data_IF_313775366374
#
_entry.id   IF_313775366374
#
_cell.length_a   1.000
_cell.length_b   1.000
_cell.length_c   1.000
_cell.angle_alpha   90.00
_cell.angle_beta   90.00
_cell.angle_gamma   90.00
#
_symmetry.space_group_name_H-M   'P 1'
#
loop_
_entity.id
_entity.type
_entity.pdbx_description
1 polymer ?
#
# COMPACT_ATOMS: atom_id res chain seq x y z
N UNK A 1 62.67 12.62 -123.88
CA UNK A 1 63.33 12.35 -122.70
C UNK A 1 62.43 13.72 -121.37
N UNK A 2 61.74 14.94 -122.01
CA UNK A 2 61.50 15.49 -121.55
C UNK A 2 60.84 15.50 -120.59
N UNK A 3 59.61 14.38 -120.47
CA UNK A 3 58.49 14.11 -119.60
C UNK A 3 58.87 13.45 -118.74
N UNK A 4 59.88 12.66 -118.65
CA UNK A 4 60.07 11.41 -117.71
C UNK A 4 60.25 12.14 -116.15
N UNK A 5 61.25 13.67 -116.47
CA UNK A 5 61.52 14.24 -115.11
C UNK A 5 60.75 14.99 -114.26
N UNK A 6 59.41 15.39 -115.00
CA UNK A 6 58.06 16.02 -114.26
C UNK A 6 57.14 14.51 -113.58
N UNK A 7 57.39 13.72 -114.38
CA UNK A 7 56.82 12.11 -113.96
C UNK A 7 57.29 11.36 -112.86
N UNK A 8 58.92 11.79 -112.71
CA UNK A 8 59.73 11.05 -111.57
C UNK A 8 59.02 11.62 -110.34
N UNK A 9 59.23 13.29 -110.41
CA UNK A 9 59.12 14.13 -109.64
C UNK A 9 57.84 14.09 -108.86
N UNK A 10 56.90 14.21 -109.29
CA UNK A 10 55.22 13.71 -109.30
C UNK A 10 54.96 12.51 -108.66
N UNK A 11 56.05 11.41 -108.92
CA UNK A 11 55.96 9.91 -108.36
C UNK A 11 56.75 10.03 -107.32
N UNK A 12 57.68 10.61 -106.84
CA UNK A 12 58.70 11.04 -105.74
C UNK A 12 57.58 11.59 -104.63
N UNK A 13 56.72 12.67 -105.15
CA UNK A 13 55.59 13.67 -104.36
C UNK A 13 54.58 12.61 -103.72
N UNK A 14 54.03 11.63 -104.81
CA UNK A 14 52.90 10.45 -104.34
C UNK A 14 53.87 9.58 -102.98
N UNK A 15 54.91 8.75 -103.46
CA UNK A 15 55.58 8.55 -102.89
C UNK A 15 55.51 8.89 -101.42
N UNK A 16 56.23 9.81 -101.14
CA UNK A 16 56.20 10.71 -100.00
C UNK A 16 54.90 10.86 -99.13
N UNK A 17 53.83 11.21 -100.12
CA UNK A 17 52.60 11.37 -99.18
C UNK A 17 52.46 10.49 -98.39
N UNK A 18 52.45 8.89 -99.52
CA UNK A 18 51.72 7.40 -99.11
C UNK A 18 52.38 7.22 -97.88
N UNK A 19 54.02 7.05 -98.29
CA UNK A 19 54.97 6.59 -96.89
C UNK A 19 54.42 7.67 -96.04
N UNK A 20 54.50 8.73 -96.23
CA UNK A 20 54.54 9.97 -94.78
C UNK A 20 53.15 9.64 -94.15
N UNK A 21 51.92 9.04 -94.90
CA UNK A 21 50.65 9.26 -93.79
C UNK A 21 50.59 9.15 -92.30
N UNK A 22 50.10 9.75 -91.47
CA UNK A 22 50.14 9.37 -90.39
C UNK A 22 48.82 9.88 -89.43
N UNK A 23 48.02 9.18 -88.59
CA UNK A 23 46.76 9.63 -88.30
C UNK A 23 47.21 9.47 -86.97
N UNK A 24 47.24 10.44 -86.02
CA UNK A 24 47.25 10.93 -84.68
C UNK A 24 46.12 10.52 -83.89
N UNK A 25 45.71 9.50 -82.72
CA UNK A 25 44.55 9.27 -82.54
C UNK A 25 44.39 10.74 -81.32
N UNK A 26 43.33 10.97 -80.74
CA UNK A 26 42.82 11.98 -79.46
C UNK A 26 43.79 11.79 -78.63
N UNK A 27 44.44 10.56 -78.04
CA UNK A 27 44.94 10.34 -76.79
C UNK A 27 46.32 10.25 -76.98
N UNK A 28 46.47 10.80 -77.89
CA UNK A 28 48.38 10.78 -78.37
C UNK A 28 48.44 11.58 -79.07
N UNK A 29 49.52 12.41 -78.52
CA UNK A 29 50.42 13.86 -79.21
C UNK A 29 51.32 13.12 -80.36
N UNK A 30 51.47 13.07 -81.48
CA UNK A 30 52.90 12.74 -82.31
C UNK A 30 53.65 13.52 -82.68
N UNK A 31 54.87 14.30 -82.25
CA UNK A 31 55.58 15.35 -81.95
C UNK A 31 56.54 15.03 -83.41
N UNK A 32 56.55 15.47 -84.60
CA UNK A 32 57.41 15.32 -85.57
C UNK A 32 58.31 16.78 -85.22
N UNK A 33 59.76 15.60 -85.25
CA UNK A 33 61.27 16.54 -85.07
C UNK A 33 61.82 16.12 -86.42
N UNK A 34 62.85 17.28 -87.09
CA UNK A 34 63.19 17.64 -88.17
C UNK A 34 63.09 19.24 -88.55
N UNK A 35 63.27 19.10 -89.97
CA UNK A 35 62.89 20.38 -90.27
C UNK A 35 62.02 21.50 -89.49
N UNK A 36 61.21 21.24 -89.11
CA UNK A 36 60.27 21.42 -88.20
C UNK A 36 59.41 21.05 -87.50
N UNK A 37 59.63 21.67 -85.97
CA UNK A 37 58.89 20.72 -84.88
C UNK A 37 57.37 21.16 -84.98
N UNK A 38 56.67 20.46 -85.09
CA UNK A 38 55.11 20.32 -85.14
C UNK A 38 54.40 19.06 -84.29
N UNK A 39 53.58 19.56 -83.90
CA UNK A 39 52.72 18.74 -83.07
C UNK A 39 51.30 17.84 -83.52
N UNK A 40 51.12 17.19 -83.63
CA UNK A 40 49.52 16.90 -84.26
C UNK A 40 48.99 15.71 -82.89
N UNK A 41 47.43 16.20 -83.02
CA UNK A 41 46.66 15.23 -82.32
C UNK A 41 45.29 15.34 -82.58
N UNK A 42 44.75 14.31 -82.49
CA UNK A 42 43.74 13.54 -83.04
C UNK A 42 43.21 14.03 -84.84
N UNK A 43 44.69 14.50 -85.54
CA UNK A 43 44.63 14.77 -87.13
C UNK A 43 45.41 13.88 -87.83
N UNK A 44 45.23 13.57 -88.99
CA UNK A 44 46.17 13.63 -89.90
C UNK A 44 47.33 14.44 -90.21
N UNK A 45 48.43 13.72 -90.09
CA UNK A 45 49.62 14.73 -90.44
C UNK A 45 50.56 14.15 -91.75
N UNK A 46 51.60 14.40 -92.59
CA UNK A 46 52.05 13.91 -93.50
C UNK A 46 53.38 14.30 -92.95
N UNK A 47 54.35 13.11 -92.47
CA UNK A 47 55.38 13.18 -92.21
C UNK A 47 56.89 12.72 -93.74
N UNK A 48 58.04 13.86 -93.54
CA UNK A 48 58.73 13.31 -94.70
C UNK A 48 59.56 12.18 -94.05
N UNK A 49 59.55 11.03 -95.25
CA UNK A 49 60.67 9.80 -94.73
C UNK A 49 62.07 10.53 -94.82
N UNK A 50 62.96 10.11 -93.97
CA UNK A 50 64.47 10.51 -94.13
C UNK A 50 64.59 11.61 -93.47
N UNK A 51 64.10 12.45 -93.54
CA UNK A 51 64.42 14.03 -93.00
C UNK A 51 63.38 14.38 -91.87
N UNK A 52 62.69 13.82 -91.54
CA UNK A 52 61.94 13.72 -90.20
C UNK A 52 61.58 12.40 -89.24
N UNK A 53 61.45 12.49 -88.10
CA UNK A 53 61.69 11.34 -86.94
C UNK A 53 59.47 11.82 -85.97
N UNK A 54 58.86 10.55 -85.97
CA UNK A 54 57.89 10.74 -85.06
C UNK A 54 58.28 10.19 -83.84
N UNK A 55 57.78 10.87 -82.85
CA UNK A 55 58.06 10.49 -81.03
C UNK A 55 56.60 10.55 -80.53
N UNK A 56 56.09 9.69 -79.96
CA UNK A 56 54.99 9.68 -79.49
C UNK A 56 54.67 10.04 -77.83
N UNK A 57 53.44 10.78 -77.34
CA UNK A 57 53.24 11.50 -76.01
C UNK A 57 52.10 10.86 -75.74
N UNK A 58 51.57 10.03 -75.03
CA UNK A 58 50.00 9.86 -74.40
C UNK A 58 50.14 10.94 -73.29
N UNK A 59 48.68 11.33 -73.65
CA UNK A 59 47.57 12.13 -73.76
C UNK A 59 46.65 11.70 -71.94
N UNK A 60 46.64 10.41 -72.00
CA UNK A 60 45.72 9.98 -71.04
C UNK A 60 45.58 10.06 -69.56
N UNK A 61 44.91 10.67 -69.03
CA UNK A 61 45.17 10.64 -67.46
C UNK A 61 45.82 9.25 -66.61
N UNK A 62 47.21 9.72 -65.88
CA UNK A 62 47.30 9.11 -64.74
C UNK A 62 47.19 9.59 -63.54
N UNK A 63 46.73 8.70 -62.87
CA UNK A 63 46.96 8.04 -61.37
C UNK A 63 48.07 8.04 -60.51
N UNK A 64 48.77 9.01 -59.77
CA UNK A 64 49.70 8.57 -58.83
C UNK A 64 49.01 8.86 -57.49
N UNK A 65 49.56 8.11 -56.76
CA UNK A 65 49.55 7.18 -55.70
C UNK A 65 50.82 8.43 -54.73
N UNK A 66 50.22 9.24 -54.11
CA UNK A 66 51.65 9.82 -53.23
C UNK A 66 51.72 9.85 -51.94
N UNK A 67 52.39 9.49 -51.28
CA UNK A 67 52.99 9.37 -50.12
C UNK A 67 54.04 10.01 -49.63
N UNK A 68 53.79 10.61 -48.51
CA UNK A 68 55.01 11.12 -47.50
C UNK A 68 55.71 9.69 -47.13
N UNK A 69 57.06 9.34 -47.54
CA UNK A 69 57.91 8.46 -47.03
C UNK A 69 58.32 8.09 -45.78
N UNK A 70 58.34 9.45 -45.18
CA UNK A 70 58.35 9.23 -43.60
C UNK A 70 57.93 10.36 -43.08
N UNK A 71 57.36 9.92 -41.40
CA UNK A 71 56.50 10.87 -40.66
C UNK A 71 57.15 12.42 -41.20
N UNK A 72 56.42 13.57 -41.11
CA UNK A 72 56.88 14.80 -41.56
C UNK A 72 56.02 15.45 -40.26
N UNK A 73 57.04 16.10 -39.37
CA UNK A 73 56.58 17.26 -37.97
C UNK A 73 55.56 18.07 -38.87
N UNK A 74 54.13 18.21 -38.18
CA UNK A 74 53.90 19.33 -38.52
C UNK A 74 53.66 21.14 -37.51
N UNK A 75 53.17 21.45 -37.97
CA UNK A 75 53.35 22.58 -37.12
C UNK A 75 53.44 23.02 -35.56
N UNK A 76 52.56 22.34 -35.10
CA UNK A 76 52.63 21.63 -33.63
C UNK A 76 53.48 20.29 -33.61
N UNK A 77 54.51 20.00 -33.98
CA UNK A 77 55.73 18.95 -33.79
C UNK A 77 54.74 17.56 -33.88
N UNK A 78 53.72 16.81 -34.21
CA UNK A 78 53.17 15.86 -34.27
C UNK A 78 53.56 15.55 -35.51
N UNK A 79 53.92 14.07 -35.67
CA UNK A 79 54.59 13.33 -36.90
C UNK A 79 53.67 12.75 -37.27
N UNK A 80 53.55 13.12 -38.49
CA UNK A 80 52.15 12.28 -39.15
C UNK A 80 52.79 11.97 -40.74
N UNK A 81 51.98 11.20 -41.58
CA UNK A 81 52.13 10.22 -42.58
C UNK A 81 50.73 10.98 -43.62
N UNK A 82 50.78 11.43 -44.63
CA UNK A 82 49.31 11.50 -45.33
C UNK A 82 49.73 10.92 -46.49
N UNK A 83 48.75 10.26 -47.10
CA UNK A 83 48.65 9.72 -48.25
C UNK A 83 47.25 10.63 -49.23
N UNK A 84 47.22 10.30 -50.71
CA UNK A 84 46.87 11.37 -51.32
C UNK A 84 46.98 10.15 -52.72
N UNK A 85 46.10 10.70 -53.50
CA UNK A 85 45.58 10.15 -55.32
C UNK A 85 45.53 11.62 -55.85
N UNK A 86 46.49 11.70 -56.72
CA UNK A 86 46.15 12.55 -57.57
C UNK A 86 46.24 11.98 -59.12
N UNK A 87 45.43 12.72 -59.97
CA UNK A 87 44.88 12.33 -61.68
C UNK A 87 45.43 13.70 -62.27
N UNK A 88 46.41 13.50 -62.86
CA UNK A 88 47.49 13.89 -63.97
C UNK A 88 47.33 13.79 -65.21
N UNK A 89 47.00 14.89 -65.92
CA UNK A 89 47.50 14.69 -67.58
C UNK A 89 48.41 15.39 -68.18
N UNK A 90 48.65 15.04 -69.23
CA UNK A 90 49.63 16.21 -70.03
C UNK A 90 48.43 17.21 -70.38
N UNK A 91 48.53 18.32 -70.60
CA UNK A 91 47.73 19.31 -70.79
C UNK A 91 47.75 19.79 -72.62
N UNK A 92 47.26 19.90 -73.21
CA UNK A 92 46.86 19.98 -74.51
C UNK A 92 47.38 21.50 -75.43
N UNK A 93 47.80 22.53 -74.26
CA UNK A 93 47.99 23.37 -74.58
C UNK A 93 49.56 23.46 -75.47
N UNK A 94 50.02 24.49 -76.67
CA UNK A 94 51.35 24.21 -77.12
C UNK A 94 52.29 24.26 -76.28
N UNK A 95 52.71 25.22 -75.40
CA UNK A 95 53.72 25.58 -74.27
C UNK A 95 53.98 24.46 -73.23
N UNK A 96 52.86 23.72 -73.04
CA UNK A 96 52.69 22.48 -71.90
C UNK A 96 53.06 21.38 -73.13
N UNK A 97 52.74 20.93 -74.03
CA UNK A 97 53.35 19.96 -75.07
C UNK A 97 54.49 20.19 -75.11
N UNK A 98 55.37 21.34 -75.42
CA UNK A 98 56.74 21.11 -75.61
C UNK A 98 57.24 20.94 -74.66
N UNK A 99 57.22 21.75 -73.02
CA UNK A 99 57.73 21.03 -71.59
C UNK A 99 57.82 19.64 -71.82
N UNK A 100 56.62 18.91 -71.86
CA UNK A 100 56.39 17.60 -71.53
C UNK A 100 57.11 16.69 -72.08
N UNK A 101 57.01 17.20 -73.88
CA UNK A 101 58.08 16.82 -74.89
C UNK A 101 59.49 16.82 -74.18
N UNK A 102 59.65 17.78 -73.68
CA UNK A 102 61.36 18.01 -73.32
C UNK A 102 61.69 17.06 -72.02
N UNK A 103 60.83 16.72 -71.35
CA UNK A 103 60.61 16.01 -70.22
C UNK A 103 60.13 14.20 -69.99
N UNK A 104 59.30 14.15 -70.91
CA UNK A 104 58.49 12.41 -70.64
C UNK A 104 58.66 11.75 -72.27
N UNK A 105 59.23 12.48 -73.13
CA UNK A 105 59.26 11.81 -74.64
C UNK A 105 60.33 10.47 -74.65
N UNK A 106 59.54 9.62 -75.15
CA UNK A 106 59.62 7.96 -74.77
C UNK A 106 59.76 7.75 -73.99
N UNK A 107 59.58 8.42 -72.16
CA UNK A 107 59.51 7.32 -71.14
C UNK A 107 58.59 7.05 -70.99
N UNK A 108 58.73 6.03 -70.12
CA UNK A 108 57.70 4.78 -69.64
C UNK A 108 56.46 5.84 -68.68
N UNK A 109 55.40 5.45 -68.38
CA UNK A 109 54.59 5.67 -67.51
C UNK A 109 54.71 5.55 -66.07
N UNK A 110 55.38 4.89 -65.87
CA UNK A 110 56.33 4.67 -63.93
C UNK A 110 57.04 5.35 -64.27
N UNK A 111 58.04 6.20 -65.44
CA UNK A 111 58.78 6.95 -64.53
C UNK A 111 58.03 8.38 -64.78
N UNK A 112 57.40 8.75 -65.01
CA UNK A 112 56.12 9.70 -65.03
C UNK A 112 55.65 9.91 -63.71
N UNK A 113 55.00 9.17 -63.06
CA UNK A 113 54.60 8.58 -61.88
C UNK A 113 55.37 9.27 -60.92
N UNK A 114 56.89 8.28 -60.99
CA UNK A 114 57.87 8.21 -60.07
C UNK A 114 58.11 9.97 -60.05
N UNK A 115 58.41 10.29 -60.97
CA UNK A 115 58.94 12.18 -61.51
C UNK A 115 57.95 12.77 -60.35
N UNK A 116 56.51 12.71 -61.22
CA UNK A 116 55.42 13.45 -59.81
C UNK A 116 55.35 13.32 -58.80
N UNK A 117 55.34 11.78 -58.63
CA UNK A 117 55.29 11.56 -57.14
C UNK A 117 56.28 12.12 -56.00
N UNK A 118 58.06 12.32 -56.62
CA UNK A 118 58.72 13.58 -55.61
C UNK A 118 58.31 14.59 -55.53
N UNK A 119 57.68 15.24 -56.87
CA UNK A 119 57.39 16.52 -56.84
C UNK A 119 56.34 16.92 -55.71
N UNK A 120 55.42 16.26 -56.07
CA UNK A 120 54.14 15.89 -55.55
C UNK A 120 54.32 15.71 -53.30
N UNK A 121 55.41 14.83 -53.20
CA UNK A 121 55.59 14.16 -51.99
C UNK A 121 56.14 15.64 -51.22
N UNK A 122 57.25 15.96 -51.73
CA UNK A 122 57.95 17.38 -51.57
C UNK A 122 57.08 18.68 -50.77
N UNK A 123 56.00 19.06 -52.00
CA UNK A 123 55.22 19.84 -51.72
C UNK A 123 53.92 19.62 -50.64
N UNK A 124 53.77 18.20 -50.57
CA UNK A 124 52.74 17.64 -49.23
C UNK A 124 53.31 17.99 -47.86
N UNK A 125 54.69 17.47 -48.31
CA UNK A 125 55.17 17.38 -46.57
C UNK A 125 55.81 19.14 -46.60
N UNK A 126 55.81 19.91 -46.93
CA UNK A 126 55.73 21.32 -46.83
C UNK A 126 54.26 21.90 -46.25
N UNK A 127 53.83 21.77 -47.04
CA UNK A 127 52.06 22.25 -46.37
C UNK A 127 51.75 21.37 -45.53
N UNK A 128 52.37 19.89 -44.73
CA UNK A 128 52.22 19.42 -43.79
C UNK A 128 53.00 19.73 -42.74
N UNK A 129 54.03 20.60 -42.71
CA UNK A 129 55.25 21.01 -42.04
C UNK A 129 54.15 22.86 -41.64
N UNK A 130 53.03 23.32 -42.41
CA UNK A 130 52.67 24.58 -41.83
C UNK A 130 51.29 24.46 -41.45
N UNK A 131 50.70 23.39 -41.43
CA UNK A 131 49.63 23.43 -40.74
C UNK A 131 49.10 22.53 -39.58
N UNK A 132 48.37 22.40 -38.61
CA UNK A 132 48.17 21.87 -37.48
C UNK A 132 47.46 20.60 -37.66
N UNK A 133 47.84 19.43 -37.13
CA UNK A 133 47.03 18.41 -37.11
C UNK A 133 45.30 18.14 -37.73
N UNK A 134 45.17 19.04 -36.59
CA UNK A 134 43.43 19.08 -36.38
C UNK A 134 42.50 19.73 -37.41
N UNK A 135 43.35 21.09 -38.41
CA UNK A 135 43.16 20.90 -39.61
C UNK A 135 42.38 20.82 -40.53
N UNK A 136 43.98 19.62 -40.66
CA UNK A 136 44.08 18.61 -41.93
C UNK A 136 43.55 17.73 -41.71
N UNK A 137 42.80 16.61 -40.87
CA UNK A 137 41.95 16.20 -40.14
C UNK A 137 40.52 16.33 -40.72
N UNK A 138 40.06 17.69 -39.97
CA UNK A 138 38.71 18.22 -39.59
C UNK A 138 38.35 18.29 -41.35
N UNK A 139 38.94 19.41 -42.12
CA UNK A 139 39.23 20.01 -43.16
C UNK A 139 39.98 19.78 -44.19
N UNK A 140 39.93 18.27 -44.80
CA UNK A 140 40.17 17.98 -45.87
C UNK A 140 40.78 18.41 -47.15
N UNK A 141 39.77 19.47 -47.06
CA UNK A 141 39.88 20.36 -48.67
C UNK A 141 40.82 20.94 -48.75
N UNK A 142 40.66 22.10 -47.69
CA UNK A 142 41.64 22.67 -47.09
C UNK A 142 43.03 22.25 -47.16
N UNK A 143 42.81 21.63 -46.55
CA UNK A 143 44.59 21.01 -46.95
C UNK A 143 44.72 20.31 -48.20
N UNK A 144 43.99 19.92 -49.34
CA UNK A 144 43.95 19.37 -50.56
C UNK A 144 44.52 20.55 -51.96
N UNK A 145 43.45 22.05 -51.22
CA UNK A 145 43.55 23.11 -51.79
C UNK A 145 45.07 23.90 -52.03
N UNK A 146 45.38 23.50 -50.81
CA UNK A 146 46.67 24.16 -50.60
C UNK A 146 48.13 23.62 -50.98
N UNK A 147 48.07 21.97 -51.04
CA UNK A 147 48.97 21.32 -51.38
C UNK A 147 48.78 21.88 -53.44
N UNK A 148 47.85 21.66 -53.62
CA UNK A 148 47.47 22.08 -55.39
C UNK A 148 47.74 23.55 -55.45
N UNK A 149 47.65 24.64 -54.99
CA UNK A 149 48.07 25.98 -54.82
C UNK A 149 49.56 25.69 -54.84
N UNK A 150 50.51 25.03 -54.38
CA UNK A 150 51.66 24.69 -53.90
C UNK A 150 52.49 24.16 -55.11
N UNK A 151 51.66 23.10 -55.54
CA UNK A 151 52.14 21.83 -56.51
C UNK A 151 52.38 22.59 -57.86
N UNK A 152 51.03 22.53 -57.80
CA UNK A 152 50.30 23.21 -59.65
C UNK A 152 51.78 23.67 -60.20
N UNK A 153 52.16 24.52 -59.98
CA UNK A 153 53.15 25.60 -60.75
C UNK A 153 54.40 24.57 -61.06
N UNK A 154 54.75 23.71 -59.96
CA UNK A 154 56.30 22.99 -60.56
C UNK A 154 55.52 21.71 -61.20
N UNK A 155 54.46 21.19 -61.98
CA UNK A 155 54.16 20.67 -62.18
C UNK A 155 53.63 21.22 -63.96
N UNK A 156 53.12 22.09 -64.13
CA UNK A 156 53.15 22.65 -65.18
C UNK A 156 54.03 23.02 -65.24
N UNK A 157 55.77 23.34 -64.97
CA UNK A 157 57.06 23.58 -65.72
C UNK A 157 57.24 22.08 -66.14
N UNK A 158 56.75 20.93 -65.71
CA UNK A 158 56.80 20.00 -66.45
C UNK A 158 56.14 19.66 -67.69
N UNK A 159 54.77 20.40 -67.95
CA UNK A 159 53.99 20.47 -68.63
C UNK A 159 52.85 19.06 -68.34
N UNK A 160 52.82 19.19 -66.99
CA UNK A 160 51.59 18.30 -66.21
C UNK A 160 50.47 19.32 -65.77
N UNK A 161 49.41 18.79 -66.24
CA UNK A 161 47.91 19.71 -65.33
C UNK A 161 47.42 18.21 -64.68
N UNK A 162 47.15 19.09 -63.22
CA UNK A 162 46.33 18.46 -62.06
C UNK A 162 44.75 18.95 -62.63
N UNK A 163 44.39 17.65 -62.27
CA UNK A 163 42.81 17.21 -62.88
C UNK A 163 41.98 17.36 -61.56
N UNK A 164 42.85 16.30 -60.76
CA UNK A 164 42.21 16.16 -58.91
C UNK A 164 43.24 15.68 -58.21
N UNK A 165 43.25 16.26 -57.09
CA UNK A 165 43.84 15.52 -56.05
C UNK A 165 42.70 15.39 -54.82
N UNK A 166 43.34 14.11 -54.56
CA UNK A 166 42.24 13.55 -53.10
C UNK A 166 42.99 13.19 -52.18
N UNK A 167 42.87 13.55 -50.92
CA UNK A 167 43.17 13.23 -49.99
C UNK A 167 42.85 11.70 -49.47
N UNK A 168 43.41 10.71 -49.24
CA UNK A 168 43.07 9.44 -48.86
C UNK A 168 43.11 8.95 -47.15
N UNK A 169 44.40 9.40 -46.60
CA UNK A 169 44.28 9.19 -45.22
C UNK A 169 45.78 9.60 -44.42
N UNK A 170 45.08 10.06 -43.37
CA UNK A 170 46.30 10.27 -42.46
C UNK A 170 46.44 9.57 -41.11
N UNK A 171 47.39 9.19 -41.09
CA UNK A 171 48.25 8.26 -40.23
C UNK A 171 49.18 8.85 -39.16
N UNK A 172 49.08 8.84 -37.88
CA UNK A 172 49.97 10.00 -36.94
C UNK A 172 50.92 8.79 -36.00
N UNK A 173 52.08 9.05 -35.77
CA UNK A 173 52.76 7.65 -34.83
C UNK A 173 52.83 7.90 -33.59
N UNK A 174 52.34 8.94 -33.22
CA UNK A 174 51.63 9.04 -31.81
C UNK A 174 50.30 8.39 -30.61
N UNK A 175 49.39 8.60 -31.82
CA UNK A 175 48.08 7.92 -31.55
C UNK A 175 46.92 9.08 -31.28
N UNK A 176 47.67 10.79 -31.56
CA UNK A 176 46.99 11.62 -31.14
C UNK A 176 45.54 11.56 -32.38
N UNK A 177 45.66 11.59 -33.03
CA UNK A 177 44.37 11.35 -34.31
C UNK A 177 43.11 10.24 -33.52
N UNK A 178 43.42 9.43 -33.16
CA UNK A 178 42.48 8.27 -32.27
C UNK A 178 42.42 9.20 -31.26
N UNK A 179 42.99 9.42 -30.01
CA UNK A 179 42.56 10.35 -28.79
C UNK A 179 42.00 11.95 -29.24
N UNK A 180 42.30 12.25 -30.42
CA UNK A 180 41.24 13.56 -30.79
C UNK A 180 39.74 12.93 -30.81
N UNK A 181 40.00 11.83 -31.57
CA UNK A 181 38.31 11.19 -31.72
C UNK A 181 37.36 11.12 -30.41
N UNK A 182 38.47 10.22 -29.89
CA UNK A 182 37.91 9.83 -27.98
C UNK A 182 37.45 11.34 -27.57
N UNK A 183 38.48 12.39 -27.60
CA UNK A 183 38.11 13.54 -27.26
C UNK A 183 36.79 14.22 -27.95
N UNK A 184 36.32 14.35 -29.23
CA UNK A 184 35.15 14.58 -30.00
C UNK A 184 34.45 14.00 -29.32
N UNK A 185 34.16 12.77 -29.16
CA UNK A 185 33.26 11.62 -28.82
C UNK A 185 32.82 11.77 -27.68
N UNK A 186 33.62 12.30 -26.45
CA UNK A 186 33.27 12.32 -25.16
C UNK A 186 32.36 13.50 -25.30
N UNK A 187 33.11 14.82 -25.54
CA UNK A 187 32.42 15.87 -25.68
C UNK A 187 30.89 15.99 -26.25
N UNK A 188 30.43 15.33 -27.17
CA UNK A 188 29.23 14.95 -27.97
C UNK A 188 28.28 14.24 -26.80
N UNK A 189 28.97 13.19 -26.35
CA UNK A 189 28.45 12.63 -25.35
C UNK A 189 28.04 13.41 -24.20
N UNK A 190 29.05 13.92 -23.73
CA UNK A 190 28.48 15.07 -22.82
C UNK A 190 27.57 16.21 -22.99
N UNK A 191 27.65 16.26 -24.02
CA UNK A 191 26.79 17.63 -24.90
C UNK A 191 25.37 17.05 -24.96
N UNK A 192 25.16 15.63 -25.29
CA UNK A 192 23.81 14.66 -25.14
C UNK A 192 23.52 14.61 -24.44
N UNK A 193 24.32 14.06 -23.47
CA UNK A 193 23.81 13.71 -21.69
C UNK A 193 23.24 15.31 -20.59
N UNK A 194 23.94 16.09 -21.30
CA UNK A 194 22.79 17.37 -20.81
C UNK A 194 22.21 18.04 -20.84
N UNK A 195 21.62 17.78 -22.55
CA UNK A 195 20.90 18.44 -23.38
C UNK A 195 19.52 17.29 -22.82
N UNK A 196 19.95 15.70 -22.36
CA UNK A 196 18.84 15.03 -22.21
C UNK A 196 18.71 15.04 -20.57
N UNK A 197 19.41 15.77 -19.59
CA UNK A 197 18.98 16.03 -18.45
C UNK A 197 18.26 17.46 -18.35
N UNK A 198 18.68 18.36 -19.06
CA UNK A 198 17.88 19.84 -19.51
C UNK A 198 15.98 19.13 -19.68
N UNK A 199 16.14 18.06 -20.77
CA UNK A 199 14.90 17.81 -21.47
C UNK A 199 13.65 16.98 -20.28
N UNK A 200 14.76 16.04 -19.47
CA UNK A 200 13.65 15.20 -18.54
C UNK A 200 13.28 16.35 -17.43
N UNK A 201 14.19 17.60 -16.92
CA UNK A 201 13.91 18.47 -15.90
C UNK A 201 12.79 18.93 -16.71
N UNK A 202 12.56 19.57 -17.55
CA UNK A 202 11.80 20.64 -18.35
C UNK A 202 10.30 19.62 -18.41
N UNK A 203 10.61 18.61 -18.93
CA UNK A 203 9.20 17.74 -18.46
C UNK A 203 8.76 17.19 -17.22
N UNK A 204 9.12 17.07 -16.45
CA UNK A 204 9.30 17.17 -15.17
C UNK A 204 8.56 18.21 -14.75
N UNK A 205 9.09 19.15 -14.50
CA UNK A 205 8.35 20.61 -14.05
C UNK A 205 7.37 21.09 -15.22
N UNK A 206 6.91 20.53 -16.13
CA UNK A 206 5.58 20.19 -16.92
C UNK A 206 4.38 19.71 -16.16
N UNK A 207 4.66 18.66 -15.85
CA UNK A 207 4.08 17.23 -15.46
C UNK A 207 3.82 17.75 -13.67
N UNK A 208 5.18 18.19 -13.35
CA UNK A 208 4.16 19.21 -11.87
C UNK A 208 3.55 20.08 -11.89
N UNK A 209 3.67 20.92 -12.84
CA UNK A 209 2.09 21.91 -13.10
C UNK A 209 0.83 21.67 -13.62
N UNK A 210 1.09 20.82 -14.48
CA UNK A 210 -0.17 20.07 -14.75
C UNK A 210 -0.61 19.08 -13.49
N UNK A 211 0.13 18.67 -12.64
CA UNK A 211 -0.20 17.98 -11.28
C UNK A 211 -1.04 19.69 -10.08
N UNK A 212 -0.61 19.86 -10.14
CA UNK A 212 -0.89 21.26 -8.95
C UNK A 212 -1.83 21.81 -9.79
N UNK A 213 -2.02 22.28 -10.81
CA UNK A 213 -3.13 22.39 -11.84
C UNK A 213 -4.47 20.95 -11.37
N UNK A 214 -4.40 19.91 -11.91
CA UNK A 214 -5.51 18.83 -11.60
C UNK A 214 -5.53 18.57 -9.87
N UNK A 215 -5.13 18.92 -9.25
CA UNK A 215 -4.91 18.80 -7.44
C UNK A 215 -6.26 20.37 -7.36
N UNK A 216 -5.40 21.01 -7.88
CA UNK A 216 -6.16 22.19 -7.64
C UNK A 216 -7.75 22.34 -7.96
N UNK A 217 -7.71 21.72 -9.26
CA UNK A 217 -9.26 21.38 -10.24
C UNK A 217 -9.86 20.77 -9.10
N UNK A 218 -9.20 19.73 -8.43
CA UNK A 218 -10.23 18.93 -7.27
C UNK A 218 -10.09 19.20 -6.31
N UNK A 219 -9.65 19.92 -5.70
CA UNK A 219 -9.63 20.34 -4.29
C UNK A 219 -10.85 21.58 -4.32
N UNK A 220 -11.19 22.25 -5.33
CA UNK A 220 -12.06 23.08 -5.64
C UNK A 220 -13.24 22.56 -6.17
N UNK A 221 -13.12 21.82 -6.94
CA UNK A 221 -14.49 20.30 -7.04
C UNK A 221 -15.26 19.94 -5.57
N UNK A 222 -14.00 19.29 -5.01
CA UNK A 222 -14.19 18.98 -3.78
C UNK A 222 -14.84 19.58 -2.48
N UNK A 223 -14.74 20.65 -2.75
CA UNK A 223 -14.72 21.85 -1.94
C UNK A 223 -16.09 22.69 -2.19
N UNK A 224 -16.71 22.60 -3.25
CA UNK A 224 -18.00 22.84 -4.01
C UNK A 224 -18.98 21.79 -3.83
N UNK A 225 -18.76 20.30 -3.76
CA UNK A 225 -19.29 19.58 -3.21
C UNK A 225 -19.82 19.65 -1.67
N UNK A 226 -18.78 19.97 -0.66
CA UNK A 226 -18.92 19.86 0.22
C UNK A 226 -19.88 20.79 0.87
N UNK A 227 -19.91 22.25 0.17
CA UNK A 227 -20.41 23.48 0.49
C UNK A 227 -21.87 22.79 0.06
N UNK A 228 -21.91 22.28 -0.91
CA UNK A 228 -23.50 22.16 -1.67
C UNK A 228 -24.24 21.26 -0.44
N UNK A 229 -23.40 19.96 -0.11
CA UNK A 229 -23.97 19.37 0.89
C UNK A 229 -24.05 19.83 2.37
N UNK A 230 -23.62 20.56 2.52
CA UNK A 230 -23.72 21.21 3.97
C UNK A 230 -24.80 21.94 3.64
N UNK A 231 -24.94 22.87 2.63
CA UNK A 231 -25.88 23.27 2.52
C UNK A 231 -27.65 22.74 1.78
N UNK A 232 -27.51 21.77 1.81
CA UNK A 232 -28.43 20.62 1.65
C UNK A 232 -28.84 20.24 2.67
N UNK A 233 -27.98 20.06 3.84
CA UNK A 233 -28.26 19.70 5.28
C UNK A 233 -28.87 20.85 5.71
N UNK A 234 -28.42 22.01 5.87
CA UNK A 234 -28.75 23.37 6.38
C UNK A 234 -30.98 23.04 5.99
N UNK A 235 -30.88 23.39 4.75
CA UNK A 235 -32.09 23.52 4.30
C UNK A 235 -33.04 22.33 4.26
N UNK A 236 -32.79 20.72 4.42
CA UNK A 236 -33.41 19.29 4.87
C UNK A 236 -33.68 20.14 6.58
N UNK A 237 -32.78 20.46 7.56
CA UNK A 237 -33.13 20.50 8.64
C UNK A 237 -34.15 21.72 8.82
N UNK A 238 -34.25 22.94 8.27
CA UNK A 238 -34.64 23.44 8.31
C UNK A 238 -36.95 23.13 7.58
N UNK A 239 -36.68 22.64 6.52
CA UNK A 239 -37.40 21.98 6.06
C UNK A 239 -38.09 20.93 7.23
N UNK A 240 -37.45 20.21 7.97
CA UNK A 240 -37.74 19.13 8.71
C UNK A 240 -38.40 19.77 9.93
N UNK A 241 -37.66 21.18 10.54
CA UNK A 241 -38.40 22.23 11.22
C UNK A 241 -39.78 22.48 11.19
N UNK A 242 -39.90 23.38 9.85
CA UNK A 242 -41.16 23.48 9.65
C UNK A 242 -42.07 22.17 9.59
N UNK A 243 -41.49 20.71 8.57
CA UNK A 243 -42.25 19.41 9.51
C UNK A 243 -43.01 19.68 10.52
N UNK A 244 -42.08 19.35 11.35
CA UNK A 244 -42.20 19.02 13.11
C UNK A 244 -43.42 19.79 13.36
N UNK A 245 -43.10 21.98 13.25
CA UNK A 245 -44.21 22.22 13.95
C UNK A 245 -45.22 22.09 13.08
N UNK A 246 -45.54 21.83 11.87
CA UNK A 246 -46.93 21.37 11.59
C UNK A 246 -47.26 20.16 11.75
N UNK A 247 -46.61 19.04 12.05
CA UNK A 247 -47.15 18.19 13.12
C UNK A 247 -47.22 18.28 14.48
N UNK A 248 -46.74 18.77 14.97
CA UNK A 248 -47.05 19.15 16.27
C UNK A 248 -48.42 20.23 16.36
N UNK A 249 -48.36 20.82 15.64
CA UNK A 249 -50.05 21.60 15.28
C UNK A 249 -50.75 20.82 15.11
N UNK A 250 -50.61 19.78 14.17
CA UNK A 250 -51.78 18.79 13.54
C UNK A 250 -52.01 18.04 15.25
N UNK A 251 -51.00 17.66 15.93
CA UNK A 251 -51.30 16.10 16.72
C UNK A 251 -52.15 17.43 17.98
N UNK A 252 -51.69 18.51 18.44
CA UNK A 252 -52.31 19.66 19.11
C UNK A 252 -53.41 19.44 18.75
N UNK A 253 -53.74 19.84 17.90
CA UNK A 253 -55.46 19.82 17.00
C UNK A 253 -56.57 18.76 17.29
N UNK A 254 -55.44 17.67 17.14
CA UNK A 254 -56.18 16.55 17.69
C UNK A 254 -55.95 16.08 18.79
N UNK A 255 -55.64 15.96 19.46
CA UNK A 255 -55.39 15.95 21.21
C UNK A 255 -56.66 17.12 21.33
N UNK A 256 -57.17 18.01 20.90
CA UNK A 256 -57.86 18.98 21.40
C UNK A 256 -58.74 18.51 21.37
N UNK A 257 -59.33 18.02 20.12
CA UNK A 257 -60.44 17.51 19.84
C UNK A 257 -61.17 16.09 20.15
N UNK A 258 -59.56 15.40 20.52
CA UNK A 258 -59.99 14.30 21.10
C UNK A 258 -60.32 14.31 22.85
N UNK A 259 -59.95 15.38 23.81
CA UNK A 259 -60.58 15.88 24.70
C UNK A 259 -61.81 16.53 24.78
N UNK A 260 -62.19 17.08 24.21
CA UNK A 260 -63.65 17.53 23.52
C UNK A 260 -64.36 16.27 23.66
N UNK A 261 -64.25 15.25 22.33
CA UNK A 261 -65.25 14.06 22.34
C UNK A 261 -65.39 13.84 23.60
N UNK A 262 -63.95 13.49 24.57
CA UNK A 262 -64.15 12.36 25.56
C UNK A 262 -64.80 13.36 26.90
N UNK A 263 -64.87 14.73 26.90
CA UNK A 263 -66.27 16.02 27.89
C UNK A 263 -66.93 15.52 27.32
N UNK A 264 -67.37 15.22 26.22
CA UNK A 264 -69.23 14.91 25.35
C UNK A 264 -69.53 13.70 25.85
N UNK A 265 -68.68 12.55 25.65
CA UNK A 265 -68.89 11.12 26.22
C UNK A 265 -69.28 11.21 27.57
N UNK A 266 -68.06 11.75 28.47
CA UNK A 266 -67.97 11.78 29.86
C UNK A 266 -69.50 12.61 30.72
N UNK A 267 -70.26 13.68 30.11
CA UNK A 267 -71.32 14.39 29.76
C UNK A 267 -72.27 13.49 29.56
N UNK A 268 -72.18 12.83 28.44
CA UNK A 268 -73.51 12.37 27.92
C UNK A 268 -73.68 10.68 29.28
N UNK A 269 -72.18 10.21 29.87
CA UNK A 269 -72.34 8.93 30.82
C UNK A 269 -72.88 9.38 31.80
N UNK A 270 -72.68 10.94 32.42
CA UNK A 270 -73.24 11.03 33.72
C UNK A 270 -74.61 11.61 33.47
N UNK A 271 -75.06 11.95 32.49
CA UNK A 271 -76.72 12.34 32.00
C UNK A 271 -77.13 10.69 32.02
N UNK A 272 -76.74 9.72 31.32
CA UNK A 272 -77.42 8.72 31.20
C UNK A 272 -77.16 7.62 32.85
N UNK A 273 -76.34 7.70 33.61
CA UNK A 273 -76.30 7.42 34.94
C UNK A 273 -77.15 7.90 35.57
N UNK A 274 -77.67 9.56 35.54
CA UNK A 274 -78.66 10.16 36.52
C UNK A 274 -79.76 9.63 36.26
N UNK A 275 -79.89 9.28 34.25
CA UNK A 275 -81.12 8.73 34.52
C UNK A 275 -81.64 7.10 34.62
N UNK A 276 -80.69 6.33 34.92
CA UNK A 276 -81.30 5.05 35.51
C UNK A 276 -81.35 5.31 37.10
N UNK A 277 -80.54 6.20 37.60
CA UNK A 277 -80.86 6.28 39.24
C UNK A 277 -82.13 6.66 39.94
N UNK A 278 -82.44 7.85 38.54
CA UNK A 278 -84.20 8.12 38.83
C UNK A 278 -84.78 7.28 38.13
N UNK A 279 -84.83 6.51 37.24
CA UNK A 279 -85.59 4.92 36.86
C UNK A 279 -85.86 4.25 38.30
N UNK A 280 -84.41 3.82 38.95
CA UNK A 280 -84.06 3.00 40.18
C UNK A 280 -85.24 3.71 41.36
N UNK A 281 -84.71 4.59 41.00
CA UNK A 281 -85.67 5.67 42.21
C UNK A 281 -87.35 5.56 42.32
N UNK A 282 -87.51 5.73 41.43
CA UNK A 282 -89.03 5.46 40.60
C UNK A 282 -89.71 3.98 40.54
N UNK A 283 -88.80 3.39 40.47
CA UNK A 283 -88.95 1.87 41.47
C UNK A 283 -88.95 1.51 42.48
N UNK A 284 -87.66 1.83 43.24
CA UNK A 284 -88.46 1.96 44.79
C UNK A 284 -89.03 2.15 45.75
N UNK A 285 -89.79 3.91 45.07
CA UNK A 285 -91.42 4.22 45.25
C UNK A 285 -92.38 3.34 45.08
N UNK A 286 -92.37 2.65 44.10
CA UNK A 286 -93.35 1.42 43.96
C UNK A 286 -93.31 0.04 44.89
N UNK A 287 -92.33 -0.22 45.17
CA UNK A 287 -91.92 -1.19 46.10
C UNK A 287 -92.47 -0.82 47.17
N UNK A 288 -92.39 0.28 47.72
CA UNK A 288 -92.53 1.10 49.36
C UNK A 288 -94.26 0.89 49.11
N UNK A 289 -94.72 1.24 48.01
CA UNK A 289 -96.51 1.75 48.35
C UNK A 289 -96.84 -0.19 48.44
N UNK A 290 -96.72 -1.07 47.73
CA UNK A 290 -96.48 -2.21 47.74
C UNK A 290 -96.62 -2.71 49.19
N UNK A 291 -95.21 -2.68 49.92
CA UNK A 291 -94.88 -3.03 50.85
C UNK A 291 -95.94 -2.61 52.12
N UNK A 292 -96.41 -0.98 52.14
CA UNK A 292 -97.05 -0.49 52.96
C UNK A 292 -98.63 -1.31 52.88
N UNK A 293 -99.73 -1.48 51.79
CA UNK A 293 -100.74 -2.52 51.74
C UNK A 293 -100.41 -3.53 52.04
N UNK A 294 -99.28 -4.43 52.25
CA UNK A 294 -98.82 -5.66 52.43
C UNK A 294 -98.98 -5.45 54.02
N UNK A 295 -98.44 -5.10 54.66
CA UNK A 295 -98.45 -4.83 56.14
C UNK A 295 -99.52 -3.95 56.71
N UNK A 296 -100.50 -3.51 56.34
CA UNK A 296 -101.51 -3.03 56.22
C UNK A 296 -102.97 -3.99 56.17
N UNK A 297 -103.18 -4.79 55.74
CA UNK A 297 -103.51 -6.51 55.68
C UNK A 297 -103.40 -7.41 56.48
N UNK A 298 -101.89 -7.58 57.14
CA UNK A 298 -101.49 -8.49 57.91
C UNK A 298 -101.95 -7.98 59.63
N UNK A 299 -102.19 -6.50 59.49
CA UNK A 299 -102.58 -5.94 61.10
C UNK A 299 -103.64 -6.37 61.53
N UNK A 300 -104.76 -6.00 60.47
CA UNK A 300 -106.23 -5.85 60.39
C UNK A 300 -106.55 -7.22 60.64
N UNK A 301 -106.04 -8.46 60.26
CA UNK A 301 -106.58 -9.83 60.86
C UNK A 301 -105.52 -10.44 61.85
N UNK A 302 -104.22 -9.91 62.70
CA UNK A 302 -103.85 -10.33 63.53
C UNK A 302 -104.44 -9.63 64.75
N UNK A 303 -105.04 -8.45 64.75
CA UNK A 303 -106.12 -7.64 65.84
C UNK A 303 -107.35 -8.69 65.88
N UNK A 304 -107.56 -9.06 65.13
CA UNK A 304 -109.19 -10.01 65.24
C UNK A 304 -109.25 -11.10 66.10
N UNK A 305 -108.11 -11.66 65.76
CA UNK A 305 -107.58 -13.19 66.27
C UNK A 305 -107.15 -13.25 68.04
N UNK A 306 -106.77 -12.17 68.34
CA UNK A 306 -105.99 -12.02 70.30
C UNK A 306 -106.70 -11.79 70.54
N UNK A 307 -108.38 -10.94 70.37
CA UNK A 307 -109.14 -10.96 70.92
C UNK A 307 -110.36 -12.20 71.55
N UNK A 308 -110.31 -13.06 70.45
CA UNK A 308 -111.00 -14.68 71.04
C UNK A 308 -109.88 -15.08 71.48
N UNK A 309 -108.71 -15.26 71.35
CA UNK A 309 -107.51 -15.89 72.51
C UNK A 309 -107.41 -16.00 74.17
N UNK A 310 -107.88 -14.59 74.46
CA UNK A 310 -107.72 -13.58 75.47
C UNK A 310 -108.84 -14.28 76.58
N UNK A 311 -109.92 -14.73 75.97
CA UNK A 311 -111.43 -14.74 76.36
C UNK A 311 -111.04 -16.09 76.98
N UNK A 312 -110.66 -17.12 76.31
CA UNK A 312 -109.98 -18.56 76.61
C UNK A 312 -109.14 -19.04 77.60
N UNK A 313 -107.89 -18.13 77.41
CA UNK A 313 -107.25 -18.38 78.51
C UNK A 313 -107.71 -17.46 80.05
N UNK A 314 -108.48 -16.82 80.11
CA UNK A 314 -108.89 -16.49 81.71
C UNK A 314 -109.58 -17.67 82.35
N UNK A 315 -110.81 -18.18 81.78
CA UNK A 315 -111.13 -19.23 82.58
C UNK A 315 -110.08 -20.18 82.88
N UNK A 316 -109.21 -20.76 81.88
CA UNK A 316 -108.51 -22.00 81.98
C UNK A 316 -107.36 -21.78 83.52
N UNK A 317 -106.58 -20.55 83.86
CA UNK A 317 -105.86 -20.08 84.87
C UNK A 317 -106.74 -20.76 86.19
N UNK A 318 -108.08 -20.02 86.89
CA UNK A 318 -109.07 -20.65 87.77
C UNK A 318 -108.82 -22.00 88.23
N UNK A 319 -108.46 -22.95 87.33
CA UNK A 319 -108.60 -24.21 87.72
C UNK A 319 -107.14 -24.69 87.91
N UNK A 320 -106.10 -24.40 87.58
CA UNK A 320 -104.68 -25.17 87.46
C UNK A 320 -104.54 -24.21 89.17
N UNK A 321 -104.56 -23.20 89.83
CA UNK A 321 -104.46 -22.54 90.68
C UNK A 321 -105.25 -23.38 92.40
N UNK A 322 -106.36 -24.20 91.98
CA UNK A 322 -106.50 -24.93 93.24
C UNK A 322 -106.02 -26.20 93.28
N UNK A 323 -105.35 -26.87 92.09
CA UNK A 323 -104.51 -27.90 92.29
C UNK A 323 -103.28 -27.84 93.01
N UNK A 324 -102.64 -26.84 92.34
CA UNK A 324 -101.36 -26.70 92.83
C UNK A 324 -100.92 -26.37 94.26
N UNK A 325 -101.99 -25.86 95.16
CA UNK A 325 -101.97 -25.75 96.44
C UNK A 325 -102.21 -27.10 97.35
N UNK A 326 -102.49 -28.21 96.97
CA UNK A 326 -102.87 -29.62 97.63
C UNK A 326 -101.22 -30.59 97.19
N UNK A 327 -100.48 -29.89 96.66
CA UNK A 327 -99.23 -31.16 96.14
C UNK A 327 -98.03 -30.57 96.91
N UNK A 328 -98.17 -28.88 97.44
CA UNK A 328 -96.88 -28.51 98.26
C UNK A 328 -97.07 -28.69 99.73
N UNK A 329 -97.75 -29.39 100.07
CA UNK A 329 -98.30 -30.01 101.66
C UNK A 329 -97.37 -31.13 101.73
N UNK A 330 -97.27 -32.04 100.80
CA UNK A 330 -96.91 -33.41 100.71
C UNK A 330 -95.50 -33.72 100.69
N UNK A 331 -94.80 -32.85 99.74
CA UNK A 331 -93.05 -33.06 99.31
C UNK A 331 -92.17 -32.32 100.71
N UNK A 332 -92.95 -31.12 101.71
CA UNK A 332 -91.94 -30.93 102.76
C UNK A 332 -92.06 -31.89 103.75
N UNK A 333 -93.06 -32.87 103.90
CA UNK A 333 -92.97 -33.99 105.14
C UNK A 333 -91.82 -35.12 104.89
N UNK A 334 -91.41 -35.17 103.55
CA UNK A 334 -90.49 -36.30 103.04
C UNK A 334 -89.41 -35.94 102.81
N UNK A 335 -88.78 -34.93 102.86
CA UNK A 335 -87.30 -34.66 102.49
C UNK A 335 -86.39 -34.19 103.91
N UNK A 336 -87.14 -33.85 105.10
CA UNK A 336 -86.82 -34.04 106.42
C UNK A 336 -86.19 -35.54 107.32
N UNK A 337 -86.58 -36.21 106.71
CA UNK A 337 -86.19 -38.01 106.82
C UNK A 337 -84.74 -38.29 106.39
N UNK A 338 -84.30 -38.10 105.58
CA UNK A 338 -83.48 -38.59 104.34
C UNK A 338 -81.91 -38.12 105.02
N UNK A 339 -81.95 -36.52 105.91
CA UNK A 339 -80.59 -36.03 106.26
C UNK A 339 -79.98 -36.87 107.66
N UNK A 340 -80.55 -37.43 108.45
CA UNK A 340 -80.18 -38.46 109.33
C UNK A 340 -79.60 -39.45 109.28
N UNK A 341 -79.38 -40.18 108.21
CA UNK A 341 -78.64 -41.35 107.63
C UNK A 341 -77.04 -40.94 107.25
N UNK A 342 -77.14 -40.03 106.54
CA UNK A 342 -76.07 -40.07 105.58
C UNK A 342 -75.02 -39.74 106.39
N UNK A 343 -75.33 -39.00 107.59
CA UNK A 343 -74.35 -38.58 108.61
C UNK A 343 -73.35 -39.69 109.32
N UNK A 344 -73.71 -40.58 109.71
CA UNK A 344 -73.36 -41.87 110.63
C UNK A 344 -72.47 -42.91 109.64
N UNK A 345 -72.62 -42.11 108.21
CA UNK A 345 -71.50 -43.67 107.41
C UNK A 345 -70.15 -42.68 107.08
N UNK A 346 -70.25 -41.63 107.37
CA UNK A 346 -68.87 -41.06 107.51
C UNK A 346 -67.91 -40.89 108.66
N UNK A 347 -68.38 -41.31 109.81
CA UNK A 347 -67.77 -41.46 110.49
C UNK A 347 -66.52 -42.78 110.97
N UNK A 348 -67.34 -44.05 110.34
CA UNK A 348 -66.56 -45.23 110.44
C UNK A 348 -65.59 -45.38 109.47
N UNK A 349 -65.42 -44.48 108.27
CA UNK A 349 -64.58 -45.19 107.27
C UNK A 349 -62.85 -44.14 107.54
N UNK A 350 -63.12 -43.30 108.12
CA UNK A 350 -61.72 -41.94 108.92
C UNK A 350 -60.98 -43.41 109.79
N UNK A 351 -61.64 -43.81 110.71
CA UNK A 351 -61.02 -44.73 111.46
C UNK A 351 -60.17 -45.64 110.94
N UNK A 352 -60.37 -46.73 110.12
CA UNK A 352 -60.33 -47.81 109.30
C UNK A 352 -59.02 -47.49 108.61
N UNK A 353 -58.68 -46.13 108.11
CA UNK A 353 -57.40 -45.57 106.79
C UNK A 353 -56.78 -45.72 107.59
N UNK A 354 -56.73 -45.16 109.17
CA UNK A 354 -55.48 -44.43 109.84
C UNK A 354 -54.78 -46.01 110.42
N UNK A 355 -54.80 -46.69 110.24
CA UNK A 355 -54.28 -47.96 111.09
C UNK A 355 -53.28 -48.88 109.84
N UNK A 356 -53.89 -49.05 109.13
CA UNK A 356 -53.45 -49.31 107.54
C UNK A 356 -51.70 -48.52 106.91
N UNK A 357 -51.62 -47.86 106.95
CA UNK A 357 -50.78 -46.61 106.84
C UNK A 357 -49.48 -46.85 108.26
N UNK A 358 -49.62 -47.41 108.99
CA UNK A 358 -48.44 -47.65 109.92
C UNK A 358 -48.01 -49.15 110.35
N UNK A 359 -48.54 -49.87 109.64
CA UNK A 359 -47.79 -51.45 109.69
C UNK A 359 -47.04 -51.49 108.88
N UNK A 360 -47.32 -51.23 106.72
CA UNK A 360 -46.84 -50.88 106.01
C UNK A 360 -45.37 -50.71 105.68
N UNK A 361 -45.07 -49.40 106.58
CA UNK A 361 -43.62 -49.01 106.73
C UNK A 361 -42.32 -49.93 107.18
N UNK A 362 -42.54 -50.34 107.92
CA UNK A 362 -41.39 -51.71 109.29
C UNK A 362 -41.49 -53.01 108.18
N UNK A 363 -42.02 -53.10 106.94
CA UNK A 363 -41.75 -54.90 106.22
C UNK A 363 -41.24 -54.47 104.97
N UNK A 364 -41.11 -53.57 104.17
CA UNK A 364 -40.54 -53.68 103.09
C UNK A 364 -39.10 -53.20 103.44
N UNK A 365 -38.17 -52.36 104.59
CA UNK A 365 -36.52 -51.98 104.52
C UNK A 365 -36.20 -53.79 104.60
N UNK A 366 -36.63 -54.90 104.93
CA UNK A 366 -35.95 -55.95 105.08
C UNK A 366 -35.90 -56.87 103.99
N UNK A 367 -36.32 -56.35 102.93
CA UNK A 367 -36.16 -56.72 101.49
C UNK A 367 -34.83 -56.56 100.74
N UNK A 368 -33.98 -55.39 100.80
CA UNK A 368 -32.91 -55.13 100.89
C UNK A 368 -31.61 -56.20 100.79
N UNK A 369 -31.64 -56.96 100.90
CA UNK A 369 -30.71 -57.58 101.37
C UNK A 369 -30.49 -59.59 101.24
N UNK A 370 -30.81 -60.14 99.71
CA UNK A 370 -30.67 -61.22 99.67
C UNK A 370 -31.22 -61.18 97.88
N UNK A 371 -30.65 -61.97 96.96
CA UNK A 371 -30.30 -62.01 95.69
C UNK A 371 -30.24 -60.88 94.65
N UNK A 372 -29.52 -60.93 93.98
CA UNK A 372 -28.36 -61.08 93.37
C UNK A 372 -27.90 -62.32 92.47
N UNK A 373 -28.68 -61.73 91.27
CA UNK A 373 -27.93 -62.67 90.31
C UNK A 373 -28.22 -62.46 88.88
N UNK A 374 -27.47 -62.03 88.29
CA UNK A 374 -27.39 -62.43 86.56
C UNK A 374 -27.97 -61.36 85.75
N UNK A 375 -27.41 -60.37 84.96
CA UNK A 375 -27.71 -60.80 83.45
C UNK A 375 -28.98 -60.17 83.11
N UNK A 376 -28.65 -59.16 82.00
CA UNK A 376 -27.86 -58.84 80.34
C UNK A 376 -28.01 -57.37 80.11
N UNK A 377 -27.12 -56.56 80.15
CA UNK A 377 -26.78 -55.78 79.00
C UNK A 377 -27.76 -54.73 78.45
N UNK A 378 -28.10 -53.51 78.66
CA UNK A 378 -27.42 -52.92 77.55
C UNK A 378 -27.05 -51.03 77.73
N UNK A 379 -26.75 -50.92 79.22
CA UNK A 379 -25.69 -49.69 79.49
C UNK A 379 -23.98 -49.77 79.20
N UNK A 380 -23.55 -48.87 78.36
CA UNK A 380 -22.44 -48.33 78.30
C UNK A 380 -21.15 -48.02 77.04
N UNK A 381 -21.73 -47.48 76.10
CA UNK A 381 -20.68 -47.12 74.46
C UNK A 381 -21.18 -46.61 73.53
N UNK A 382 -21.13 -45.22 73.54
CA UNK A 382 -20.95 -43.94 72.42
C UNK A 382 -21.28 -42.43 72.80
N UNK A 383 -21.92 -41.88 73.99
CA UNK A 383 -22.02 -40.47 73.09
C UNK A 383 -21.57 -39.92 74.93
N UNK A 384 -20.44 -39.84 74.26
CA UNK A 384 -19.07 -39.04 75.24
C UNK A 384 -18.19 -37.78 74.66
N UNK A 385 -17.98 -36.66 74.73
CA UNK A 385 -18.29 -36.09 75.59
C UNK A 385 -18.88 -34.24 74.66
N UNK A 386 -19.91 -33.58 74.96
CA UNK A 386 -20.38 -32.30 74.68
C UNK A 386 -20.68 -31.25 75.45
N UNK A 387 -20.35 -31.33 76.90
CA UNK A 387 -20.03 -30.28 78.02
C UNK A 387 -19.29 -29.87 79.31
N UNK A 388 -18.08 -30.14 78.81
CA UNK A 388 -17.01 -29.32 80.14
C UNK A 388 -15.16 -29.39 79.71
N UNK A 389 -15.35 -28.22 79.00
CA UNK A 389 -14.25 -28.13 78.65
C UNK A 389 -14.25 -25.95 78.55
N UNK A 390 -14.91 -25.64 79.63
CA UNK A 390 -15.00 -23.88 79.48
C UNK A 390 -14.16 -23.89 80.55
N UNK A 391 -12.56 -23.39 80.21
CA UNK A 391 -11.86 -22.58 81.29
C UNK A 391 -10.88 -21.85 80.83
N UNK A 392 -10.84 -20.70 80.52
CA UNK A 392 -9.71 -19.46 79.74
C UNK A 392 -10.28 -19.24 78.42
N UNK A 393 -10.22 -17.75 78.32
CA UNK A 393 -10.17 -16.29 79.05
C UNK A 393 -10.55 -15.95 77.95
N UNK A 394 -11.83 -14.92 78.47
CA UNK A 394 -12.02 -13.80 77.68
C UNK A 394 -11.27 -12.52 77.34
N UNK A 395 -10.82 -12.31 76.73
CA UNK A 395 -10.59 -10.84 76.30
C UNK A 395 -10.58 -10.70 74.73
N UNK A 396 -10.99 -9.25 74.13
CA UNK A 396 -10.37 -8.50 73.61
C UNK A 396 -10.99 -8.72 72.25
N UNK A 397 -12.31 -8.10 71.99
CA UNK A 397 -12.75 -7.40 70.58
C UNK A 397 -14.17 -6.82 70.87
N UNK A 398 -14.04 -5.60 71.60
CA UNK A 398 -14.53 -4.27 71.05
C UNK A 398 -13.12 -3.00 71.93
N UNK A 399 -12.54 -2.72 70.80
CA UNK A 399 -12.06 -1.36 70.82
C UNK A 399 -11.70 -0.52 70.07
N UNK A 400 -12.64 0.66 70.12
CA UNK A 400 -12.50 1.55 68.76
C UNK A 400 -11.41 2.75 68.95
N UNK A 401 -10.95 3.08 67.29
CA UNK A 401 -11.35 4.47 66.82
C UNK A 401 -10.09 4.79 66.30
N UNK A 402 -10.56 5.98 65.32
CA UNK A 402 -9.36 6.47 63.81
C UNK A 402 -8.02 7.31 64.38
N UNK A 403 -7.21 6.89 63.15
CA UNK A 403 -6.49 7.90 62.84
C UNK A 403 -4.92 8.42 63.21
N UNK A 404 -4.50 8.44 61.64
CA UNK A 404 -3.28 9.57 61.50
C UNK A 404 -1.92 8.70 62.27
N UNK A 405 -1.07 8.90 60.76
CA UNK A 405 0.24 8.63 61.32
C UNK A 405 1.13 7.80 59.89
N UNK A 406 2.38 8.35 59.23
CA UNK A 406 2.57 8.27 57.81
C UNK A 406 3.49 6.72 57.87
N UNK A 407 4.08 6.00 56.85
CA UNK A 407 5.29 6.28 56.62
C UNK A 407 6.07 4.43 56.81
N UNK A 408 5.95 3.84 56.12
CA UNK A 408 6.71 2.54 54.95
C UNK A 408 8.04 2.81 56.14
N UNK A 409 7.80 0.54 56.36
CA UNK A 409 9.34 0.21 56.43
C UNK A 409 8.71 -1.26 56.84
N UNK A 410 8.39 -2.19 56.18
CA UNK A 410 9.83 -3.05 55.33
C UNK A 410 10.98 -3.43 56.71
N UNK A 411 10.81 -5.24 57.09
CA UNK A 411 11.77 -6.12 57.11
C UNK A 411 12.14 -5.93 58.66
N UNK A 412 11.24 -7.70 59.03
CA UNK A 412 11.62 -8.37 59.94
C UNK A 412 11.24 -9.65 58.96
N UNK A 413 12.02 -9.24 57.77
CA UNK A 413 12.98 -9.99 56.67
C UNK A 413 14.18 -11.20 57.75
N UNK A 414 13.61 -12.27 58.47
CA UNK A 414 14.32 -13.39 58.13
C UNK A 414 13.80 -14.66 59.23
N UNK A 415 13.97 -15.84 57.81
CA UNK A 415 14.04 -17.12 58.05
C UNK A 415 13.69 -17.91 59.22
N UNK A 416 12.64 -18.38 58.80
CA UNK A 416 12.88 -20.22 58.90
C UNK A 416 11.97 -20.53 57.77
N UNK A 417 12.81 -21.18 56.95
CA UNK A 417 12.71 -22.54 56.45
C UNK A 417 12.03 -23.24 55.07
N UNK A 418 12.56 -22.86 53.82
CA UNK A 418 12.60 -24.18 52.85
C UNK A 418 11.53 -23.86 51.76
N UNK A 419 11.90 -22.96 50.86
CA UNK A 419 11.40 -23.65 49.43
C UNK A 419 12.50 -22.73 48.79
N UNK A 420 13.84 -22.86 48.77
CA UNK A 420 15.02 -23.03 47.27
C UNK A 420 14.88 -24.07 47.03
N UNK A 421 14.99 -24.21 45.44
CA UNK A 421 15.52 -23.06 44.98
C UNK A 421 15.36 -23.49 43.25
N UNK A 422 15.58 -22.68 41.95
CA UNK A 422 15.68 -23.31 41.19
C UNK A 422 14.77 -23.55 40.03
N UNK A 423 14.67 -22.89 38.68
CA UNK A 423 15.91 -21.85 38.19
C UNK A 423 14.76 -20.58 37.41
N UNK A 424 15.06 -19.06 37.47
CA UNK A 424 15.08 -18.15 36.98
C UNK A 424 15.89 -18.49 35.64
N UNK A 425 15.02 -18.72 34.48
CA UNK A 425 15.21 -17.99 33.21
C UNK A 425 14.36 -18.14 31.93
N UNK A 426 13.48 -17.38 32.59
CA UNK A 426 12.27 -17.61 31.74
C UNK A 426 11.70 -15.55 30.98
N UNK A 427 12.47 -15.10 32.13
CA UNK A 427 12.73 -13.61 31.74
C UNK A 427 13.58 -12.94 30.70
N UNK A 428 12.95 -13.36 29.19
CA UNK A 428 14.22 -12.65 28.22
C UNK A 428 13.32 -13.46 26.58
N UNK A 429 11.64 -14.09 26.79
CA UNK A 429 10.89 -13.96 25.56
C UNK A 429 10.24 -12.89 25.07
N UNK A 430 10.73 -11.47 25.18
CA UNK A 430 10.39 -10.05 24.95
C UNK A 430 10.65 -9.61 23.85
N UNK A 431 12.34 -9.90 23.28
CA UNK A 431 12.73 -9.12 22.42
C UNK A 431 13.42 -10.42 21.58
N UNK A 432 13.20 -10.58 21.02
CA UNK A 432 13.55 -11.66 19.08
C UNK A 432 14.89 -10.81 18.83
N UNK A 433 16.06 -10.82 19.53
CA UNK A 433 16.97 -10.59 18.26
C UNK A 433 18.09 -11.49 19.24
N UNK A 434 18.70 -12.90 18.07
CA UNK A 434 19.68 -13.45 18.89
C UNK A 434 20.74 -12.98 18.57
N UNK A 435 21.69 -12.50 20.21
CA UNK A 435 23.20 -12.39 19.99
C UNK A 435 24.43 -13.13 19.40
N UNK A 436 23.42 -14.32 19.74
CA UNK A 436 24.46 -15.74 19.00
C UNK A 436 24.71 -15.81 17.26
N UNK A 437 23.97 -14.90 16.44
CA UNK A 437 24.11 -14.61 15.13
C UNK A 437 24.85 -13.81 14.42
N UNK A 438 25.23 -12.70 15.60
CA UNK A 438 25.68 -11.55 15.36
C UNK A 438 27.47 -11.70 15.05
N UNK A 439 27.91 -12.35 16.24
CA UNK A 439 29.39 -12.49 17.06
C UNK A 439 29.99 -13.76 16.13
N UNK A 440 29.61 -14.03 14.91
CA UNK A 440 30.24 -15.18 14.27
C UNK A 440 30.66 -14.53 12.93
N UNK A 441 30.09 -13.69 12.34
CA UNK A 441 30.31 -13.12 10.94
C UNK A 441 31.49 -12.04 10.85
N UNK A 442 32.08 -11.42 12.27
CA UNK A 442 33.33 -10.34 11.98
C UNK A 442 34.42 -10.84 12.74
N UNK A 443 35.47 -11.95 12.97
CA UNK A 443 36.22 -11.83 13.03
C UNK A 443 36.77 -12.92 11.91
N UNK A 444 37.68 -12.25 11.25
CA UNK A 444 38.96 -13.05 10.34
C UNK A 444 40.01 -13.02 10.45
N UNK A 445 41.20 -13.78 9.47
CA UNK A 445 42.32 -14.20 9.98
C UNK A 445 42.45 -15.99 10.73
N UNK A 446 43.06 -16.60 9.71
CA UNK A 446 44.26 -17.06 8.89
C UNK A 446 44.35 -18.27 8.61
N UNK A 447 44.87 -18.18 7.20
CA UNK A 447 45.90 -19.48 6.44
C UNK A 447 45.27 -20.06 5.10
N UNK A 448 45.91 -19.21 4.27
CA UNK A 448 46.77 -20.19 3.22
C UNK A 448 46.21 -21.87 3.04
N UNK A 449 46.37 -21.78 1.86
CA UNK A 449 46.37 -22.95 0.40
C UNK A 449 46.36 -24.91 1.54
N UNK A 450 45.43 -25.28 0.57
CA UNK A 450 46.10 -25.53 -1.04
C UNK A 450 45.16 -27.37 -1.14
N UNK A 451 45.09 -27.13 -2.61
CA UNK A 451 44.55 -28.81 -3.68
C UNK A 451 42.93 -28.75 -3.30
N UNK A 452 42.28 -29.10 -4.71
CA UNK A 452 43.06 -29.73 -5.70
C UNK A 452 41.92 -30.90 -6.17
N UNK A 453 41.48 -30.28 -7.52
CA UNK A 453 40.60 -30.98 -8.57
C UNK A 453 41.06 -32.27 -8.61
N UNK A 454 40.17 -33.62 -8.65
CA UNK A 454 40.16 -34.47 -10.21
C UNK A 454 39.61 -35.94 -9.41
N UNK A 455 38.77 -36.73 -9.41
CA UNK A 455 38.20 -37.32 -10.91
C UNK A 455 39.15 -38.39 -11.33
N UNK A 456 38.63 -39.50 -10.77
CA UNK A 456 38.84 -41.14 -12.49
C UNK A 456 38.91 -40.79 -13.88
N UNK A 457 39.62 -41.48 -13.90
CA UNK A 457 40.15 -42.16 -15.04
C UNK A 457 40.11 -43.21 -15.41
N UNK A 458 39.33 -44.20 -16.10
CA UNK A 458 39.38 -45.09 -16.71
C UNK A 458 38.33 -45.36 -17.86
N UNK A 459 38.67 -44.28 -19.04
CA UNK A 459 38.33 -45.14 -20.34
C UNK A 459 38.36 -43.85 -21.30
#
# INVERSE_FOLDING_TARGET
MGWLIPVAVVAGLVAICMTGYLKAPPDQAYIISGIKKRVIIGKAGIKIPLLERIDKLSLTMISVDVKTGSFVPTAEYINVMVDGAVKIKIADSKEMLELAAQNFLNKNSEYIITQVQDVLEGNMREIVGQMNLRDMVTNRKLFAEKVQENAVPDLQKMGLEVVSFNVQNFTDKEGIIADLGIDNISQIKKEAAIAKAEAERDVAIAESQARQKANQAKVEADTRIAEQNNELRIRSAELLKDSDIKQAEADAAYKIQEQAQRRTIEVASVEADIAKREQEAILMEKEIDLTERRLDAQIKKTAEAEKYAAQQRADAEKYTREQEAEARRIEREKEAEGIRLLGAAEAESIRLKAIAEAEGIDKKAEAMKKYGDAAIMDMYFQILPEVAKAVAAPLGNVDKITMYGEGNSAKLVKEMVNNTTQISEGLLSGLGIDIKKVLGDLTGAVKDEDDGVGAEVVK
#
